data_IF_667716823473
#
_entry.id   IF_667716823473
#
_cell.length_a   1.000
_cell.length_b   1.000
_cell.length_c   1.000
_cell.angle_alpha   90.00
_cell.angle_beta   90.00
_cell.angle_gamma   90.00
#
_symmetry.space_group_name_H-M   'P 1'
#
loop_
_entity.id
_entity.type
_entity.pdbx_description
1 polymer ?
#
# COMPACT_ATOMS: atom_id res chain seq x y z
N UNK A 1 6.28 35.34 -0.22
CA UNK A 1 6.64 34.30 -1.37
C UNK A 1 5.89 33.07 -1.75
N UNK A 2 6.05 32.11 -2.79
CA UNK A 2 5.76 31.53 -3.19
C UNK A 2 5.79 30.06 -1.76
N UNK A 3 6.33 30.03 -0.77
CA UNK A 3 6.35 29.33 0.19
C UNK A 3 5.34 29.72 1.11
N UNK A 4 5.04 31.05 1.24
CA UNK A 4 3.81 31.18 2.39
C UNK A 4 2.93 31.06 1.81
N UNK A 5 2.73 30.75 0.61
CA UNK A 5 1.37 30.91 -0.58
C UNK A 5 0.89 28.96 -0.03
N UNK A 6 1.79 27.88 0.09
CA UNK A 6 2.02 26.80 0.25
C UNK A 6 1.50 26.28 1.27
N UNK A 7 2.54 27.17 2.42
CA UNK A 7 2.18 26.98 3.77
C UNK A 7 0.25 27.04 4.59
N UNK A 8 0.09 28.36 3.34
CA UNK A 8 -1.40 28.82 3.44
C UNK A 8 -2.58 28.00 2.74
N UNK A 9 -2.17 26.97 1.77
CA UNK A 9 -2.81 26.18 1.14
C UNK A 9 -2.89 24.76 2.00
N UNK A 10 -2.18 24.09 2.32
CA UNK A 10 -1.69 23.48 3.51
C UNK A 10 -2.32 23.57 4.89
N UNK A 11 -2.53 24.47 5.14
CA UNK A 11 -3.23 24.85 6.67
C UNK A 11 -4.45 24.57 6.42
N UNK A 12 -5.11 25.22 5.40
CA UNK A 12 -6.33 25.39 4.37
C UNK A 12 -6.96 24.47 4.70
N UNK A 13 -6.06 22.88 3.85
CA UNK A 13 -6.52 21.60 3.93
C UNK A 13 -6.94 21.00 5.10
N UNK A 14 -5.77 21.52 5.55
CA UNK A 14 -6.05 20.26 6.65
C UNK A 14 -6.97 21.31 8.17
N UNK A 15 -7.30 22.12 7.91
CA UNK A 15 -8.43 22.72 8.75
C UNK A 15 -9.83 22.37 8.00
N UNK A 16 -10.01 22.08 6.78
CA UNK A 16 -11.37 21.65 5.86
C UNK A 16 -11.43 20.22 5.64
N UNK A 17 -10.54 19.26 5.83
CA UNK A 17 -10.34 17.58 6.13
C UNK A 17 -10.70 17.53 7.42
N UNK A 18 -10.05 18.03 8.91
CA UNK A 18 -10.10 18.31 10.22
C UNK A 18 -12.20 18.38 10.51
N UNK A 19 -12.31 19.75 9.65
CA UNK A 19 -13.60 19.70 9.84
C UNK A 19 -14.98 18.66 9.29
N UNK A 20 -14.42 18.27 8.12
CA UNK A 20 -14.48 17.01 7.56
C UNK A 20 -14.88 15.69 7.69
N UNK A 21 -13.70 15.44 8.73
CA UNK A 21 -13.82 14.27 9.39
C UNK A 21 -14.92 14.75 11.04
N UNK A 22 -14.76 15.82 11.94
CA UNK A 22 -15.72 16.02 12.61
C UNK A 22 -16.66 15.86 12.19
N UNK A 23 -17.70 16.56 11.11
CA UNK A 23 -19.06 16.18 10.51
C UNK A 23 -19.22 14.74 10.37
N UNK A 24 -18.58 13.62 9.31
CA UNK A 24 -18.96 12.77 9.72
C UNK A 24 -18.83 11.96 10.37
N UNK A 25 -18.22 12.31 11.62
CA UNK A 25 -18.01 11.84 12.99
C UNK A 25 -19.77 12.05 13.23
N UNK A 26 -19.67 12.94 13.68
CA UNK A 26 -21.51 13.94 13.88
C UNK A 26 -22.28 13.01 13.36
N UNK A 27 -22.17 12.51 12.01
CA UNK A 27 -23.46 11.78 10.78
C UNK A 27 -23.05 10.15 11.42
N UNK A 28 -22.26 9.57 12.16
CA UNK A 28 -22.05 8.37 12.10
C UNK A 28 -21.84 8.13 10.30
N UNK A 29 -20.86 9.06 9.34
CA UNK A 29 -20.47 8.21 8.26
C UNK A 29 -18.66 7.46 7.86
N UNK A 30 -18.95 6.11 8.34
CA UNK A 30 -17.40 5.57 8.88
C UNK A 30 -17.01 5.66 7.06
N UNK A 31 -17.65 5.71 6.08
CA UNK A 31 -16.75 5.67 4.82
C UNK A 31 -16.55 7.58 4.74
N UNK A 32 -16.94 8.14 5.15
CA UNK A 32 -16.25 9.47 5.17
C UNK A 32 -15.25 9.71 6.35
N UNK A 33 -15.33 9.35 7.09
CA UNK A 33 -14.73 9.00 8.46
C UNK A 33 -13.11 8.63 7.65
N UNK A 34 -13.17 7.56 6.88
CA UNK A 34 -11.95 6.71 6.18
C UNK A 34 -11.62 7.89 5.18
N UNK A 35 -12.13 8.36 4.17
CA UNK A 35 -12.21 9.14 3.53
C UNK A 35 -11.36 10.61 4.30
N UNK A 36 -11.24 11.39 5.05
CA UNK A 36 -11.13 12.18 6.31
C UNK A 36 -9.59 12.25 6.13
N UNK A 37 -9.62 10.67 6.84
CA UNK A 37 -7.87 10.60 6.96
C UNK A 37 -7.27 9.68 5.99
N UNK A 38 -7.91 9.23 5.16
CA UNK A 38 -6.57 9.15 3.76
C UNK A 38 -6.21 10.52 3.35
N UNK A 39 -7.92 11.72 3.36
CA UNK A 39 -7.08 13.13 2.82
C UNK A 39 -6.19 13.79 3.50
N UNK A 40 -6.14 13.48 5.09
CA UNK A 40 -5.60 14.02 6.01
C UNK A 40 -3.95 13.37 5.94
N UNK A 41 -4.39 12.20 5.35
CA UNK A 41 -2.35 11.38 5.28
C UNK A 41 -1.59 11.77 3.99
N UNK A 42 -2.27 12.40 3.06
CA UNK A 42 -2.01 12.77 1.89
C UNK A 42 -1.47 14.32 2.12
N UNK A 43 -1.82 14.85 2.51
CA UNK A 43 -1.73 16.72 2.87
C UNK A 43 -0.07 16.32 4.23
N UNK A 44 -0.09 15.62 4.91
CA UNK A 44 1.06 15.20 5.65
C UNK A 44 2.07 14.85 5.16
N UNK A 45 2.05 13.71 4.00
CA UNK A 45 3.39 13.29 3.00
C UNK A 45 3.24 14.12 2.56
N UNK A 46 2.87 15.42 1.44
CA UNK A 46 3.16 16.15 0.84
C UNK A 46 3.83 17.51 1.66
N UNK A 47 3.70 17.33 2.96
CA UNK A 47 4.16 18.42 4.03
C UNK A 47 5.60 17.91 4.32
N UNK A 48 6.08 16.50 4.06
CA UNK A 48 6.90 15.52 4.29
C UNK A 48 6.79 15.61 6.32
N UNK A 49 5.51 15.52 6.51
CA UNK A 49 5.36 14.92 7.65
C UNK A 49 5.18 13.54 7.76
N UNK A 50 6.03 12.52 7.56
CA UNK A 50 5.52 11.27 7.20
C UNK A 50 5.23 10.49 8.61
N UNK A 51 5.18 10.85 9.50
CA UNK A 51 4.81 9.89 10.70
C UNK A 51 3.51 10.66 11.00
N UNK A 52 2.73 11.47 10.52
CA UNK A 52 1.47 12.12 10.60
C UNK A 52 0.78 11.79 9.46
N UNK A 53 1.28 11.67 8.35
CA UNK A 53 0.80 11.01 7.23
C UNK A 53 0.66 9.40 7.44
N UNK A 54 1.31 8.39 8.34
CA UNK A 54 0.97 6.96 9.07
C UNK A 54 -0.05 6.86 10.20
N UNK A 55 0.50 8.17 11.26
CA UNK A 55 -1.04 7.72 12.04
C UNK A 55 -2.20 8.25 11.16
N UNK A 56 -2.44 8.47 10.13
CA UNK A 56 -3.67 9.11 9.51
C UNK A 56 -4.16 8.32 8.53
N UNK A 57 -3.29 7.05 7.61
CA UNK A 57 -3.65 5.88 7.35
C UNK A 57 -3.87 4.70 7.81
N UNK A 58 -2.90 4.19 9.36
CA UNK A 58 -3.55 3.67 10.28
C UNK A 58 -4.83 3.79 10.59
N UNK A 59 -5.20 5.18 11.19
CA UNK A 59 -6.82 5.17 11.67
C UNK A 59 -7.85 4.87 10.40
N UNK A 60 -7.05 5.66 8.79
CA UNK A 60 -8.02 5.28 7.96
C UNK A 60 -8.00 3.34 7.44
N UNK A 61 -7.15 3.12 7.81
CA UNK A 61 -7.56 1.69 7.63
C UNK A 61 -8.08 0.68 8.59
N UNK A 62 -8.07 0.60 9.73
CA UNK A 62 -8.50 0.58 10.93
C UNK A 62 -9.97 0.65 10.82
N UNK A 63 -10.61 1.39 10.78
CA UNK A 63 -11.73 2.26 10.53
C UNK A 63 -12.82 1.64 9.05
N UNK A 64 -11.94 1.39 7.95
CA UNK A 64 -11.85 0.46 6.79
C UNK A 64 -12.21 -0.75 7.18
N UNK A 65 -11.31 -1.47 7.67
CA UNK A 65 -11.42 -3.30 7.89
C UNK A 65 -11.98 -3.00 9.27
N UNK A 66 -12.38 -2.12 9.70
CA UNK A 66 -13.90 -2.45 11.00
C UNK A 66 -15.07 -2.38 10.55
N UNK A 67 -15.18 -2.28 9.34
CA UNK A 67 -16.55 -1.70 8.31
C UNK A 67 -16.72 -2.30 7.02
N UNK A 68 -16.05 -3.23 7.00
CA UNK A 68 -15.72 -4.36 5.29
C UNK A 68 -15.05 -2.83 4.54
N UNK A 69 -14.99 -2.05 4.74
CA UNK A 69 -14.91 -1.54 3.17
C UNK A 69 -13.15 -1.83 2.16
N UNK A 70 -13.13 -2.18 1.26
CA UNK A 70 -12.56 -2.95 0.28
C UNK A 70 -11.53 -1.85 -0.62
N UNK A 71 -12.06 -0.52 -0.61
CA UNK A 71 -11.60 0.46 -1.71
C UNK A 71 -11.00 0.74 -0.56
N UNK A 72 -11.01 1.66 0.52
CA UNK A 72 -10.40 2.33 1.61
C UNK A 72 -9.00 1.47 1.82
N UNK A 73 -9.43 0.24 2.38
CA UNK A 73 -8.11 -0.35 2.33
C UNK A 73 -7.12 -0.84 1.42
N UNK A 74 -7.20 -0.88 0.37
CA UNK A 74 -6.67 -0.58 -0.86
C UNK A 74 -6.18 0.56 -0.77
N UNK A 75 -6.15 1.88 -1.16
CA UNK A 75 -5.65 2.47 -1.13
C UNK A 75 -4.83 3.65 -0.09
N UNK A 76 -5.30 2.66 0.98
CA UNK A 76 -4.42 3.03 2.23
C UNK A 76 -3.48 2.12 2.30
N UNK A 77 -3.31 0.62 1.90
CA UNK A 77 -1.91 -0.14 1.39
C UNK A 77 -1.49 0.95 0.69
N UNK A 78 -2.08 1.07 -0.72
CA UNK A 78 -1.15 1.99 -1.31
C UNK A 78 -0.18 3.16 -1.23
N UNK A 79 -1.15 3.83 -0.18
CA UNK A 79 -0.10 4.90 0.27
C UNK A 79 0.84 4.81 1.28
N UNK A 80 0.49 3.56 2.22
CA UNK A 80 1.55 3.08 2.94
C UNK A 80 2.51 2.83 1.71
N UNK A 81 2.58 2.00 1.37
CA UNK A 81 3.95 1.31 0.11
C UNK A 81 4.43 2.71 -0.26
N UNK A 82 4.11 3.87 -0.60
CA UNK A 82 4.27 5.57 -1.21
C UNK A 82 5.31 5.68 0.06
N UNK A 83 4.41 5.71 1.63
CA UNK A 83 5.86 6.40 2.74
C UNK A 83 6.71 5.42 2.83
N UNK A 84 6.62 3.88 2.56
CA UNK A 84 7.70 3.42 2.99
C UNK A 84 8.92 3.25 2.08
N UNK A 85 8.64 3.61 0.80
CA UNK A 85 9.46 3.96 -0.32
C UNK A 85 9.72 5.25 -0.26
N UNK A 86 9.23 6.27 0.39
CA UNK A 86 9.69 7.96 1.09
C UNK A 86 11.18 7.31 2.57
N UNK A 87 10.71 6.13 2.66
CA UNK A 87 11.56 6.11 4.02
C UNK A 87 12.58 4.81 3.41
N UNK A 88 12.98 4.88 2.64
CA UNK A 88 13.52 3.71 1.71
C UNK A 88 13.62 2.16 2.00
N UNK A 89 12.51 1.90 2.77
CA UNK A 89 12.10 0.50 3.44
C UNK A 89 11.46 -0.25 2.03
N UNK A 90 12.04 -0.43 1.34
CA UNK A 90 11.48 -0.88 0.01
C UNK A 90 10.73 -2.36 0.03
N UNK A 91 11.32 -3.24 1.00
CA UNK A 91 10.32 -4.31 1.31
C UNK A 91 9.12 -4.21 1.70
N UNK A 92 9.18 -3.97 3.06
CA UNK A 92 7.53 -2.87 3.26
C UNK A 92 7.14 -2.02 2.29
N UNK A 93 7.47 -1.65 1.48
CA UNK A 93 7.01 -0.81 0.25
C UNK A 93 5.93 -1.95 -0.26
N UNK A 94 7.31 -2.84 -0.82
CA UNK A 94 6.41 -3.58 -1.55
C UNK A 94 5.13 -4.55 -1.27
N UNK A 95 5.29 -5.22 0.36
CA UNK A 95 4.87 -5.77 0.76
C UNK A 95 3.30 -5.03 0.89
N UNK A 96 3.05 -3.81 1.34
CA UNK A 96 2.07 -3.16 1.50
C UNK A 96 1.02 -2.74 -0.43
N UNK A 97 2.01 -2.65 -1.15
CA UNK A 97 1.79 -2.56 -2.54
C UNK A 97 1.20 -4.22 -2.98
N UNK A 98 1.37 -5.08 -3.17
CA UNK A 98 1.13 -6.53 -3.18
C UNK A 98 -0.20 -6.69 -2.01
N UNK A 99 -0.24 -6.13 -1.04
CA UNK A 99 -1.53 -6.28 0.14
C UNK A 99 -2.77 -5.92 -0.75
N UNK A 100 -2.33 -4.71 -1.27
CA UNK A 100 -3.80 -3.88 -2.19
C UNK A 100 -4.33 -4.85 -3.40
N UNK A 101 -3.61 -4.99 -4.44
CA UNK A 101 -3.21 -5.69 -5.29
C UNK A 101 -4.09 -6.68 -5.32
N UNK A 102 -3.44 -7.82 -4.56
CA UNK A 102 -4.35 -9.20 -3.92
C UNK A 102 -5.36 -8.86 -3.54
N UNK A 103 -5.87 -8.27 -2.84
CA UNK A 103 -7.10 -7.59 -2.17
C UNK A 103 -7.96 -7.35 -3.06
N UNK A 104 -7.77 -6.95 -4.07
CA UNK A 104 -8.29 -6.11 -5.07
C UNK A 104 -8.83 -7.29 -6.18
N UNK A 105 -8.17 -7.87 -6.83
CA UNK A 105 -7.68 -9.40 -7.32
C UNK A 105 -8.55 -10.31 -6.85
N UNK A 106 -9.07 -11.04 -5.47
CA UNK A 106 -9.37 -11.51 -5.13
C UNK A 106 -10.98 -11.23 -4.62
N UNK A 107 -11.34 -10.23 -4.13
CA UNK A 107 -12.59 -9.33 -3.65
C UNK A 107 -13.67 -9.71 -5.40
N UNK A 108 -12.90 -9.86 -6.66
CA UNK A 108 -14.25 -10.35 -7.72
C UNK A 108 -14.79 -8.91 -8.06
N UNK A 109 -14.62 -7.59 -7.24
CA UNK A 109 -14.79 -6.77 -7.86
C UNK A 109 -14.39 -6.23 -9.36
N UNK A 110 -15.30 -5.96 -10.69
CA UNK A 110 -14.77 -5.35 -11.63
C UNK A 110 -14.02 -4.04 -11.58
N UNK A 111 -12.89 -4.09 -11.08
CA UNK A 111 -12.43 -2.21 -11.43
C UNK A 111 -10.91 -2.39 -12.18
N UNK A 112 -11.14 -2.34 -13.63
CA UNK A 112 -10.10 -2.75 -14.53
C UNK A 112 -9.05 -1.44 -14.24
N UNK A 113 -9.15 -0.15 -14.09
CA UNK A 113 -8.54 1.19 -13.64
C UNK A 113 -7.42 0.70 -12.61
N UNK A 114 -8.64 0.44 -11.77
CA UNK A 114 -8.05 -0.02 -10.03
C UNK A 114 -6.55 -0.82 -9.75
N UNK A 115 -7.34 -1.83 -11.03
CA UNK A 115 -6.60 -3.32 -10.66
C UNK A 115 -5.48 -2.53 -11.47
N UNK A 116 -5.38 -2.02 -12.39
CA UNK A 116 -3.99 -1.89 -13.65
C UNK A 116 -3.25 -0.93 -12.53
N UNK A 117 -3.74 -0.16 -11.41
CA UNK A 117 -3.06 0.74 -10.34
C UNK A 117 -2.04 0.19 -9.51
N UNK A 118 -2.95 -0.90 -9.21
CA UNK A 118 -2.29 -1.72 -7.69
C UNK A 118 -1.06 -2.26 -8.62
N UNK A 119 -1.23 -3.01 -9.93
CA UNK A 119 -0.63 -4.22 -10.72
C UNK A 119 0.93 -2.99 -11.16
N UNK A 120 0.65 -1.69 -11.57
CA UNK A 120 1.46 -0.82 -11.75
C UNK A 120 2.83 -1.02 -9.98
N UNK A 121 1.52 -0.61 -8.99
CA UNK A 121 2.43 -0.08 -7.70
C UNK A 121 3.10 -1.59 -7.23
N UNK A 122 2.50 -2.70 -7.52
CA UNK A 122 3.24 -3.59 -7.16
C UNK A 122 5.30 -3.98 -8.08
N UNK A 123 4.88 -3.81 -9.35
CA UNK A 123 5.42 -3.68 -10.40
C UNK A 123 6.87 -2.22 -9.80
N UNK A 124 6.33 -1.13 -9.13
CA UNK A 124 7.58 -0.44 -8.41
C UNK A 124 7.90 -0.90 -7.67
N UNK A 125 7.15 -1.64 -6.50
CA UNK A 125 7.93 -2.13 -5.47
C UNK A 125 9.34 -2.88 -5.54
N UNK A 126 8.65 -4.21 -6.24
CA UNK A 126 9.45 -5.34 -6.61
C UNK A 126 10.47 -4.56 -7.24
N UNK A 127 10.40 -3.82 -8.60
CA UNK A 127 11.74 -3.06 -9.09
C UNK A 127 12.34 -2.13 -8.01
N UNK A 128 12.20 -1.59 -6.99
CA UNK A 128 12.84 -1.01 -5.97
C UNK A 128 13.45 -1.96 -5.03
N UNK A 129 12.77 -3.06 -4.40
CA UNK A 129 13.37 -3.87 -3.92
C UNK A 129 14.81 -4.48 -4.47
N UNK A 130 14.43 -4.60 -6.12
CA UNK A 130 15.63 -5.29 -6.92
C UNK A 130 16.85 -4.47 -6.80
N UNK A 131 16.48 -3.32 -6.80
CA UNK A 131 17.38 -1.56 -6.96
C UNK A 131 18.65 -2.04 -5.21
N UNK A 132 17.83 -2.19 -3.97
CA UNK A 132 18.18 -2.08 -3.32
C UNK A 132 18.77 -3.44 -2.34
N UNK A 133 18.43 -4.52 -3.41
CA UNK A 133 19.37 -5.53 -3.51
C UNK A 133 20.80 -5.72 -3.96
N UNK A 134 20.62 -5.14 -5.61
CA UNK A 134 21.84 -5.23 -6.30
C UNK A 134 22.37 -3.73 -5.55
N UNK A 135 22.36 -2.73 -5.07
CA UNK A 135 22.98 -1.66 -4.11
C UNK A 135 23.41 -2.19 -2.83
N UNK A 136 23.00 -2.89 -2.53
CA UNK A 136 23.73 -3.96 -1.27
C UNK A 136 24.87 -4.52 -1.27
N UNK A 137 24.45 -5.39 -2.51
CA UNK A 137 25.95 -5.93 -3.31
C UNK A 137 27.10 -5.48 -3.92
N UNK A 138 26.53 -4.08 -4.74
CA UNK A 138 27.68 -3.28 -5.00
C UNK A 138 28.42 -2.52 -3.47
N UNK A 139 27.61 -2.55 -2.51
CA UNK A 139 28.49 -2.29 -1.42
C UNK A 139 29.68 -3.20 -0.72
N UNK A 140 29.59 -4.03 -1.15
CA UNK A 140 30.43 -5.24 -0.16
C UNK A 140 31.61 -5.14 -0.84
N UNK A 141 33.09 -6.16 -0.01
CA UNK A 141 34.31 -5.85 -0.98
C UNK A 141 34.17 -6.68 -2.25
N UNK A 142 35.31 -5.75 -3.76
CA UNK A 142 34.86 -6.14 -4.44
C UNK A 142 34.53 -7.67 -5.14
N UNK A 143 35.44 -8.39 -4.57
CA UNK A 143 36.05 -9.99 -4.63
C UNK A 143 34.40 -10.54 -4.27
N UNK A 144 33.83 -10.14 -3.38
CA UNK A 144 32.83 -11.37 -2.70
C UNK A 144 31.62 -10.51 -3.38
N UNK A 145 31.16 -9.20 -3.93
CA UNK A 145 30.54 -8.83 -4.88
C UNK A 145 30.39 -9.05 -5.87
N UNK A 146 31.59 -9.46 -6.55
CA UNK A 146 31.47 -9.62 -8.09
C UNK A 146 31.14 -11.03 -8.01
N UNK A 147 31.66 -11.66 -6.85
CA UNK A 147 31.69 -13.07 -7.23
C UNK A 147 29.81 -13.69 -6.68
N UNK A 148 29.54 -12.72 -5.82
CA UNK A 148 27.81 -13.08 -6.00
C UNK A 148 26.67 -12.57 -7.35
N UNK A 149 27.13 -11.54 -7.99
CA UNK A 149 26.76 -10.87 -9.06
C UNK A 149 27.24 -11.97 -10.34
N UNK A 150 28.11 -12.47 -10.29
CA UNK A 150 28.57 -14.01 -11.48
C UNK A 150 27.52 -15.12 -10.76
N UNK A 151 27.29 -15.49 -9.82
CA UNK A 151 26.45 -16.43 -9.41
C UNK A 151 25.02 -15.91 -9.88
N UNK A 152 24.36 -15.07 -9.21
CA UNK A 152 22.94 -14.60 -9.95
C UNK A 152 22.83 -14.30 -11.27
N UNK A 153 23.55 -13.72 -11.82
CA UNK A 153 23.76 -13.79 -13.46
C UNK A 153 23.77 -15.38 -14.40
N UNK A 154 24.16 -16.04 -13.95
CA UNK A 154 24.41 -17.71 -14.34
C UNK A 154 23.42 -18.25 -13.71
N UNK A 155 23.29 -18.60 -12.27
CA UNK A 155 22.41 -19.18 -11.75
C UNK A 155 21.01 -18.55 -11.99
N UNK A 156 20.85 -17.36 -11.94
CA UNK A 156 19.20 -17.02 -11.50
C UNK A 156 19.42 -17.02 -9.68
N UNK A 157 20.02 -17.57 -9.09
CA UNK A 157 20.04 -17.76 -7.57
C UNK A 157 19.74 -16.70 -6.55
N UNK A 158 19.38 -16.87 -5.55
CA UNK A 158 19.53 -15.84 -4.72
C UNK A 158 21.13 -15.05 -4.13
N UNK A 159 20.96 -13.58 -3.71
CA UNK A 159 22.05 -12.40 -3.32
C UNK A 159 22.12 -13.32 -2.23
N UNK A 160 23.27 -13.49 -1.27
CA UNK A 160 23.64 -14.29 -0.10
C UNK A 160 22.45 -12.84 1.23
N UNK A 161 21.94 -13.52 2.58
CA UNK A 161 20.73 -12.99 3.32
C UNK A 161 19.75 -12.17 2.53
N UNK A 162 19.56 -12.35 1.51
CA UNK A 162 18.54 -11.38 0.62
C UNK A 162 17.47 -12.25 -0.27
N UNK A 163 16.66 -13.09 0.24
CA UNK A 163 15.67 -13.73 -0.95
C UNK A 163 15.19 -12.97 -2.18
N UNK A 164 15.86 -12.69 -3.04
CA UNK A 164 15.80 -12.07 -4.36
C UNK A 164 16.22 -12.95 -5.57
N UNK A 165 15.18 -13.29 -6.27
CA UNK A 165 15.59 -13.78 -7.55
C UNK A 165 15.93 -12.92 -8.79
N UNK A 166 16.77 -13.89 -10.17
CA UNK A 166 16.37 -13.36 -11.16
C UNK A 166 15.03 -13.40 -11.39
N UNK A 167 14.18 -13.43 -11.34
CA UNK A 167 12.84 -13.87 -11.51
C UNK A 167 12.11 -12.62 -10.81
N UNK A 168 12.03 -12.08 -9.63
CA UNK A 168 11.83 -10.84 -8.94
C UNK A 168 11.80 -9.43 -9.79
N UNK A 169 12.41 -9.38 -10.59
CA UNK A 169 12.34 -8.24 -11.53
C UNK A 169 11.16 -8.56 -12.38
N UNK A 170 10.89 -10.02 -12.85
CA UNK A 170 10.32 -10.27 -14.29
C UNK A 170 8.81 -10.19 -14.01
N UNK A 171 8.18 -9.91 -14.70
CA UNK A 171 6.80 -9.09 -14.62
C UNK A 171 6.25 -10.68 -15.08
N UNK A 172 6.37 -11.81 -14.23
CA UNK A 172 4.99 -12.85 -14.33
C UNK A 172 3.55 -12.58 -13.75
N UNK A 173 2.84 -11.59 -14.37
CA UNK A 173 1.68 -11.43 -13.85
C UNK A 173 0.41 -11.68 -13.88
N UNK A 174 0.45 -13.57 -14.65
CA UNK A 174 -0.28 -14.55 -14.98
C UNK A 174 -0.08 -15.38 -14.01
N UNK A 175 1.50 -15.71 -13.22
CA UNK A 175 1.39 -16.87 -12.79
C UNK A 175 2.42 -16.75 -11.18
N UNK A 176 1.48 -16.16 -10.67
CA UNK A 176 1.90 -15.94 -8.85
C UNK A 176 0.74 -17.36 -8.00
N UNK A 177 1.30 -18.27 -8.21
CA UNK A 177 1.37 -19.33 -7.45
C UNK A 177 0.89 -18.69 -5.60
N UNK A 178 0.13 -18.87 -4.93
CA UNK A 178 -0.53 -18.62 -3.69
C UNK A 178 1.10 -19.04 -2.39
N UNK A 179 1.76 -18.33 -1.77
CA UNK A 179 2.22 -19.07 -0.51
C UNK A 179 1.46 -18.76 0.54
N UNK A 180 2.57 -19.71 1.55
CA UNK A 180 1.43 -20.28 2.83
C UNK A 180 0.98 -19.02 3.71
N UNK A 181 1.77 -17.31 3.64
CA UNK A 181 1.17 -16.24 4.40
C UNK A 181 0.28 -16.02 3.98
N UNK A 182 -0.18 -16.21 2.27
CA UNK A 182 -1.42 -15.53 1.51
C UNK A 182 -2.40 -16.12 2.14
N UNK A 183 -2.68 -17.74 2.60
CA UNK A 183 -3.60 -17.88 3.43
C UNK A 183 -4.25 -17.23 4.60
N UNK A 184 -3.49 -16.71 5.40
CA UNK A 184 -4.01 -15.82 6.63
C UNK A 184 -4.30 -14.32 5.67
N UNK A 185 -3.85 -13.70 4.50
CA UNK A 185 -4.11 -12.57 3.90
C UNK A 185 -5.30 -12.95 3.14
N UNK A 186 -5.93 -14.52 2.76
CA UNK A 186 -6.90 -14.59 2.09
C UNK A 186 -8.10 -14.75 3.03
N UNK A 187 -7.44 -15.27 4.20
CA UNK A 187 -8.45 -15.16 5.47
C UNK A 187 -8.90 -13.89 5.77
N UNK A 188 -8.14 -13.07 5.85
CA UNK A 188 -8.24 -11.62 6.29
C UNK A 188 -9.35 -10.69 5.03
N UNK A 189 -9.08 -11.43 3.71
CA UNK A 189 -9.59 -10.91 2.64
C UNK A 189 -11.51 -11.51 2.25
N UNK A 190 -11.36 -12.98 2.86
CA UNK A 190 -12.73 -13.35 2.42
C UNK A 190 -13.43 -13.26 4.24
N UNK A 191 -12.44 -12.90 5.40
CA UNK A 191 -13.31 -11.99 6.31
C UNK A 191 -14.04 -10.21 6.17
N UNK A 192 -13.08 -9.50 4.98
CA UNK A 192 -13.44 -8.35 4.50
C UNK A 192 -14.57 -8.43 3.80
N UNK A 193 -14.20 -9.40 3.09
CA UNK A 193 -15.58 -9.71 2.14
C UNK A 193 -16.63 -9.95 2.60
N UNK A 194 -17.25 -10.74 3.53
CA UNK A 194 -18.35 -11.41 4.25
C UNK A 194 -18.63 -10.35 5.35
N UNK A 195 -18.24 -9.45 5.79
CA UNK A 195 -18.39 -8.40 6.36
C UNK A 195 -19.19 -7.31 5.32
N UNK A 196 -18.83 -7.01 4.35
CA UNK A 196 -19.64 -5.80 3.16
C UNK A 196 -20.93 -6.47 2.43
N UNK A 197 -20.96 -7.86 2.20
CA UNK A 197 -22.20 -8.36 1.79
C UNK A 197 -23.11 -8.02 3.30
N UNK A 198 -22.56 -8.52 4.35
CA UNK A 198 -24.09 -8.24 5.51
C UNK A 198 -24.25 -7.23 5.64
N UNK A 199 -23.84 -5.75 5.45
CA UNK A 199 -23.58 -4.47 5.59
C UNK A 199 -24.83 -4.21 4.43
N UNK A 200 -24.36 -4.69 3.02
CA UNK A 200 -25.07 -4.38 2.24
C UNK A 200 -26.69 -4.97 1.64
N UNK A 201 -26.88 -5.98 2.78
CA UNK A 201 -27.82 -6.46 2.69
C UNK A 201 -28.59 -5.69 4.05
N UNK A 202 -28.27 -4.85 5.04
CA UNK A 202 -28.96 -4.16 6.12
C UNK A 202 -29.47 -2.79 5.68
N UNK A 203 -28.53 -2.10 4.41
CA UNK A 203 -29.09 -1.11 3.84
C UNK A 203 -29.85 -1.27 3.08
N UNK A 204 -30.49 -2.43 2.58
CA UNK A 204 -31.60 -2.92 0.99
C UNK A 204 -32.54 -3.08 2.03
N UNK A 205 -32.80 -3.07 3.43
CA UNK A 205 -33.85 -3.67 4.37
C UNK A 205 -34.14 -2.70 5.14
N UNK A 206 -34.02 -1.28 4.95
CA UNK A 206 -34.10 -0.36 5.34
C UNK A 206 -35.22 0.65 5.16
N UNK A 207 -35.49 0.61 3.56
CA UNK A 207 -36.40 1.35 3.00
C UNK A 207 -37.32 0.78 1.89
#
# INVERSE_FOLDING_TARGET
SLKENLTYFFSLFLKNFQTYLSLSQECNDAFGICNAYFALSEIHKRMGNLEKSTEALTKCQEKAKENGFLIPVIFSSISFGQLETARRQYLKAYEHFETGYRILLFSGENMPDLLKLCRVMCGVGRANRSFDCLMSVLQEPPEKGLDQLLIWRNTGGNFEGKGFTKNDHLIDLNQEEIEDEDTKRAALIQKLIDEEKNESHEYKNTF
#
